data_IF_552367429010
#
_entry.id   IF_552367429010
#
_cell.length_a   1.000
_cell.length_b   1.000
_cell.length_c   1.000
_cell.angle_alpha   90.00
_cell.angle_beta   90.00
_cell.angle_gamma   90.00
#
_symmetry.space_group_name_H-M   'P 1'
#
loop_
_entity.id
_entity.type
_entity.pdbx_description
1 polymer ?
#
# COMPACT_ATOMS: atom_id res chain seq x y z
N UNK A 1 22.96 2.29 29.02
CA UNK A 1 23.27 2.88 27.66
C UNK A 1 22.30 2.65 26.92
N UNK A 2 21.86 3.69 26.16
CA UNK A 2 20.76 3.71 24.92
C UNK A 2 21.54 2.89 23.85
N UNK A 3 20.90 1.88 23.58
CA UNK A 3 21.67 0.95 22.11
C UNK A 3 21.07 1.41 20.94
N UNK A 4 22.05 2.25 20.40
CA UNK A 4 21.90 2.98 19.27
C UNK A 4 21.23 2.02 18.10
N UNK A 5 20.00 2.44 17.40
CA UNK A 5 19.56 1.31 16.61
C UNK A 5 20.27 1.43 14.92
N UNK A 6 20.25 -0.03 15.11
CA UNK A 6 21.38 -0.44 14.11
C UNK A 6 20.34 -0.57 12.72
N UNK A 7 21.18 0.38 11.79
CA UNK A 7 20.20 0.58 10.33
C UNK A 7 20.35 -1.01 9.43
N UNK A 8 19.32 -1.40 9.34
CA UNK A 8 18.44 -2.09 8.15
C UNK A 8 16.95 -2.02 8.73
N UNK A 9 16.36 -3.17 7.60
CA UNK A 9 14.68 -3.60 7.78
C UNK A 9 14.84 -4.91 8.08
N UNK A 10 14.27 -4.16 9.48
CA UNK A 10 13.70 -5.61 10.14
C UNK A 10 11.53 -5.60 10.04
N UNK A 11 11.81 -6.88 9.39
CA UNK A 11 9.99 -7.23 8.72
C UNK A 11 9.20 -7.67 10.05
N UNK A 12 8.08 -7.63 10.12
CA UNK A 12 7.30 -7.47 11.75
C UNK A 12 5.74 -8.26 11.47
N UNK A 13 5.69 -9.59 10.78
CA UNK A 13 4.52 -10.25 10.87
C UNK A 13 3.77 -10.90 11.74
N UNK A 14 2.27 -9.99 11.55
CA UNK A 14 0.97 -11.23 12.43
C UNK A 14 -0.48 -10.93 11.97
N UNK A 15 -1.22 -12.03 11.98
CA UNK A 15 -2.69 -12.34 11.70
C UNK A 15 -3.11 -11.22 12.93
N UNK A 16 -2.91 -10.60 13.57
CA UNK A 16 -3.04 -9.49 14.68
C UNK A 16 -2.85 -8.50 14.84
N UNK A 17 -3.43 -6.96 14.59
CA UNK A 17 -3.11 -6.17 14.60
C UNK A 17 -2.33 -5.70 16.15
N UNK A 18 -2.93 -6.40 17.29
CA UNK A 18 -2.65 -5.76 18.58
C UNK A 18 -1.22 -6.43 18.83
N UNK A 19 -0.74 -7.50 18.54
CA UNK A 19 0.00 -8.16 18.68
C UNK A 19 1.54 -7.13 17.95
N UNK A 20 1.09 -6.61 16.61
CA UNK A 20 2.18 -6.06 15.81
C UNK A 20 2.04 -4.88 16.86
N UNK A 21 1.25 -3.58 17.39
CA UNK A 21 0.89 -3.02 18.09
C UNK A 21 2.06 -2.73 19.37
N UNK A 22 1.65 -3.90 20.01
CA UNK A 22 2.50 -4.31 21.08
C UNK A 22 4.11 -4.38 20.74
N UNK A 23 4.31 -5.17 19.80
CA UNK A 23 5.95 -5.34 19.08
C UNK A 23 6.88 -3.84 19.12
N UNK A 24 5.57 -3.05 18.24
CA UNK A 24 6.08 -1.54 18.19
C UNK A 24 5.85 -0.72 19.62
N UNK A 25 5.46 -0.99 20.51
CA UNK A 25 5.30 -0.13 22.00
C UNK A 25 6.82 -0.94 22.92
N UNK A 26 7.05 -2.37 22.05
CA UNK A 26 8.23 -2.71 22.49
C UNK A 26 9.53 -2.00 22.27
N UNK A 27 9.52 -1.63 20.60
CA UNK A 27 10.70 -0.65 20.28
C UNK A 27 10.22 0.48 20.88
N UNK A 28 9.48 0.87 20.93
CA UNK A 28 8.93 2.67 21.27
C UNK A 28 9.79 2.38 22.88
N UNK A 29 9.90 1.66 23.73
CA UNK A 29 10.19 1.64 25.18
C UNK A 29 11.34 1.73 25.33
N UNK A 30 12.69 1.15 24.52
CA UNK A 30 13.89 2.00 23.81
C UNK A 30 14.05 2.95 23.25
N UNK A 31 14.40 4.44 24.12
CA UNK A 31 14.28 5.75 23.51
C UNK A 31 15.34 5.69 22.44
N UNK A 32 15.01 6.85 21.77
CA UNK A 32 16.14 7.89 20.78
C UNK A 32 17.09 8.52 21.59
N UNK A 33 17.81 8.68 20.74
CA UNK A 33 19.22 9.13 21.67
C UNK A 33 19.03 10.17 22.06
N UNK A 34 17.87 11.19 22.06
CA UNK A 34 17.51 12.64 22.51
C UNK A 34 15.83 12.47 22.84
N UNK A 35 15.70 12.70 23.71
CA UNK A 35 14.03 12.75 23.92
C UNK A 35 13.51 14.08 23.41
N UNK A 36 13.96 15.41 22.81
CA UNK A 36 13.41 15.96 21.74
C UNK A 36 13.03 15.53 20.46
N UNK A 37 13.76 14.63 19.93
CA UNK A 37 13.58 13.90 18.62
C UNK A 37 11.96 13.06 18.81
N UNK A 38 11.16 13.22 17.67
CA UNK A 38 9.98 12.47 17.69
C UNK A 38 10.30 11.12 17.11
N UNK A 39 9.70 10.07 17.46
CA UNK A 39 9.16 8.87 17.02
C UNK A 39 8.43 9.36 15.65
N UNK A 40 8.98 8.48 14.59
CA UNK A 40 8.29 8.09 13.24
C UNK A 40 7.82 7.11 13.11
N UNK A 41 6.04 6.99 13.09
CA UNK A 41 5.20 6.29 12.96
C UNK A 41 4.45 6.48 11.51
N UNK A 42 4.94 6.02 10.46
CA UNK A 42 4.50 5.93 8.72
C UNK A 42 3.09 5.02 9.25
N UNK A 43 1.39 5.88 8.85
CA UNK A 43 0.53 5.05 8.76
C UNK A 43 -0.53 5.45 7.55
N UNK A 44 -1.22 4.88 7.17
CA UNK A 44 -2.03 4.74 5.81
C UNK A 44 -3.45 5.72 6.03
N UNK A 45 -3.80 6.05 7.59
CA UNK A 45 -5.22 6.29 7.83
C UNK A 45 -5.51 7.12 9.05
N UNK A 46 -6.36 8.18 9.14
CA UNK A 46 -6.35 9.14 10.53
C UNK A 46 -7.15 7.73 11.66
N UNK A 47 -7.45 6.85 10.75
CA UNK A 47 -8.02 5.76 11.90
C UNK A 47 -7.18 4.92 12.60
N UNK A 48 -5.91 4.38 11.98
CA UNK A 48 -5.03 3.57 11.84
C UNK A 48 -4.05 4.65 13.31
N UNK A 49 -3.46 5.68 12.96
CA UNK A 49 -3.14 6.83 14.12
C UNK A 49 -4.33 6.80 15.40
N UNK A 50 -5.21 7.54 15.24
CA UNK A 50 -6.03 7.53 16.36
C UNK A 50 -5.84 5.64 17.30
N UNK A 51 -6.04 4.72 16.56
CA UNK A 51 -5.91 3.92 17.58
C UNK A 51 -4.93 3.70 18.26
N UNK A 52 -3.59 3.62 16.86
CA UNK A 52 -2.32 3.54 17.76
C UNK A 52 -1.60 4.38 18.67
N UNK A 53 -2.12 5.74 18.66
CA UNK A 53 -1.82 6.59 19.81
C UNK A 53 -2.25 5.99 21.59
N UNK A 54 -3.35 5.24 21.23
CA UNK A 54 -4.61 4.93 22.12
C UNK A 54 -4.11 3.19 22.83
N UNK A 55 -3.18 2.84 21.70
CA UNK A 55 -2.74 1.25 22.22
C UNK A 55 -1.35 1.65 22.84
N UNK A 56 -0.80 2.58 22.22
CA UNK A 56 0.85 3.12 22.68
C UNK A 56 0.52 3.50 24.03
N UNK A 57 -0.95 4.34 24.53
CA UNK A 57 -0.56 4.89 25.59
C UNK A 57 -1.46 3.97 26.87
N UNK A 58 -1.92 2.65 26.23
CA UNK A 58 -2.07 2.16 27.35
C UNK A 58 -1.36 0.95 27.64
N UNK A 59 -0.29 0.80 26.43
CA UNK A 59 0.96 0.14 26.88
C UNK A 59 2.20 0.86 27.37
N UNK A 60 2.68 1.95 27.05
CA UNK A 60 3.90 2.40 27.94
C UNK A 60 3.33 3.54 28.82
N UNK A 61 1.73 3.93 29.16
CA UNK A 61 1.22 4.76 30.14
C UNK A 61 1.24 6.11 29.09
N UNK A 62 1.77 6.46 27.72
CA UNK A 62 1.56 7.74 27.61
C UNK A 62 1.61 7.54 26.27
N UNK A 63 1.54 8.58 25.43
CA UNK A 63 2.41 8.56 23.89
C UNK A 63 2.06 9.55 23.39
N UNK A 64 3.41 10.33 23.39
CA UNK A 64 3.41 11.37 22.76
C UNK A 64 4.94 11.83 22.95
N UNK A 65 5.12 12.83 21.59
CA UNK A 65 6.09 13.27 20.36
C UNK A 65 6.73 11.88 19.69
N UNK A 66 5.21 11.81 19.46
CA UNK A 66 5.09 10.70 18.07
C UNK A 66 4.51 10.98 16.54
N UNK A 67 5.14 11.20 15.33
CA UNK A 67 4.56 12.25 14.69
C UNK A 67 4.26 10.63 13.51
N UNK A 68 3.11 10.67 13.02
CA UNK A 68 2.48 9.52 12.23
C UNK A 68 1.93 10.31 10.84
N UNK A 69 3.09 10.34 10.18
CA UNK A 69 3.13 11.22 8.96
C UNK A 69 2.62 9.94 7.88
N UNK A 70 2.24 10.06 6.90
CA UNK A 70 1.39 8.92 5.49
C UNK A 70 3.02 9.22 4.68
N UNK A 71 3.21 8.08 4.08
CA UNK A 71 4.69 7.48 3.05
C UNK A 71 4.53 9.15 2.18
N UNK A 72 3.84 9.73 1.71
CA UNK A 72 4.22 10.47 0.80
C UNK A 72 4.57 11.88 1.51
N UNK A 73 3.92 12.24 2.70
CA UNK A 73 5.02 13.25 3.88
C UNK A 73 6.19 12.73 4.46
N UNK A 74 6.49 11.83 4.48
CA UNK A 74 7.95 11.41 4.99
C UNK A 74 9.03 11.54 3.64
N UNK A 75 8.47 10.92 2.32
CA UNK A 75 9.31 11.27 1.33
C UNK A 75 9.28 12.52 1.59
N UNK A 76 8.60 13.62 1.58
CA UNK A 76 8.75 14.81 1.32
C UNK A 76 9.56 15.75 2.40
N UNK A 77 9.63 15.27 3.89
CA UNK A 77 10.19 15.44 4.42
C UNK A 77 11.91 15.16 4.72
N UNK A 78 11.69 13.94 4.10
CA UNK A 78 13.41 13.61 4.01
C UNK A 78 13.81 14.40 2.49
N UNK A 79 13.49 14.43 1.56
CA UNK A 79 13.32 15.15 0.45
C UNK A 79 13.84 16.66 0.93
N UNK A 80 13.33 17.38 1.63
CA UNK A 80 13.34 18.75 2.25
C UNK A 80 14.86 18.53 3.24
N UNK A 81 14.94 17.56 4.18
CA UNK A 81 16.62 17.52 4.95
C UNK A 81 17.58 17.33 4.09
N UNK A 82 17.52 16.32 2.67
CA UNK A 82 18.89 16.09 1.66
C UNK A 82 18.96 17.43 0.96
N UNK A 83 18.08 18.04 0.44
CA UNK A 83 17.45 19.46 -0.10
C UNK A 83 17.16 20.84 0.56
N UNK A 84 17.90 21.46 1.40
CA UNK A 84 16.78 22.60 2.25
C UNK A 84 16.53 24.25 1.25
N UNK A 85 17.43 23.99 0.32
CA UNK A 85 17.39 25.38 -0.53
C UNK A 85 16.50 24.75 -1.80
N UNK A 86 15.81 23.48 -1.76
CA UNK A 86 15.43 23.06 -3.34
C UNK A 86 13.80 23.55 -2.80
N UNK A 87 13.50 24.79 -3.78
CA UNK A 87 12.09 25.18 -3.90
C UNK A 87 11.24 23.91 -4.62
N UNK A 88 10.05 24.20 -3.82
CA UNK A 88 9.19 23.28 -3.94
C UNK A 88 8.84 23.89 -5.37
N UNK A 89 7.99 22.31 -5.94
CA UNK A 89 7.16 23.25 -7.25
C UNK A 89 5.56 22.54 -7.71
N UNK A 90 4.13 23.55 -7.39
CA UNK A 90 3.35 22.74 -7.55
C UNK A 90 2.63 22.39 -8.92
N UNK A 91 3.87 22.53 -9.99
CA UNK A 91 3.25 22.32 -11.54
C UNK A 91 2.81 21.05 -11.68
N UNK A 92 2.81 19.61 -10.71
CA UNK A 92 2.90 18.84 -10.84
C UNK A 92 1.74 17.99 -9.93
N UNK A 93 1.19 19.09 -9.23
CA UNK A 93 -0.56 19.10 -8.56
C UNK A 93 -1.44 18.47 -9.62
N UNK A 94 -2.14 17.66 -9.08
CA UNK A 94 -3.27 17.46 -10.22
C UNK A 94 -4.17 18.71 -10.90
N UNK A 95 -4.93 19.25 -9.61
CA UNK A 95 -5.48 20.68 -9.94
C UNK A 95 -4.50 21.83 -11.15
N UNK A 96 -2.94 21.82 -10.89
CA UNK A 96 -2.31 22.55 -11.79
C UNK A 96 -2.28 22.20 -13.25
N UNK A 97 -1.73 20.46 -12.65
CA UNK A 97 -2.04 20.12 -14.34
C UNK A 97 -3.31 20.30 -14.84
N UNK A 98 -3.80 19.70 -14.52
CA UNK A 98 -5.26 19.96 -15.14
C UNK A 98 -5.39 21.33 -16.09
N UNK A 99 -5.33 22.62 -15.11
CA UNK A 99 -5.35 24.14 -16.29
C UNK A 99 -3.42 23.95 -16.77
N UNK A 100 -2.37 23.35 -17.13
CA UNK A 100 -1.66 22.85 -17.45
C UNK A 100 -2.24 22.59 -18.77
N UNK A 101 -2.77 21.35 -18.66
CA UNK A 101 -3.10 20.32 -19.93
C UNK A 101 -3.85 21.05 -20.79
N UNK A 102 -5.09 21.87 -20.42
CA UNK A 102 -6.24 22.17 -20.94
C UNK A 102 -5.69 22.62 -22.20
N UNK A 103 -4.67 23.86 -22.15
CA UNK A 103 -4.70 24.86 -23.13
C UNK A 103 -4.15 23.69 -24.55
N UNK A 104 -3.20 22.58 -24.13
CA UNK A 104 -2.07 22.07 -24.49
C UNK A 104 -3.00 20.73 -25.56
N UNK A 105 -4.36 20.51 -24.84
CA UNK A 105 -4.79 19.96 -26.17
C UNK A 105 -5.44 19.88 -27.15
N UNK A 106 -5.95 21.26 -26.93
CA UNK A 106 -6.19 22.14 -28.22
C UNK A 106 -4.80 22.63 -29.14
N UNK A 107 -3.77 22.48 -28.39
CA UNK A 107 -2.45 23.24 -29.62
C UNK A 107 -2.10 21.79 -30.15
N UNK A 108 -1.91 20.73 -29.57
CA UNK A 108 -1.74 19.21 -30.20
C UNK A 108 -2.73 18.56 -30.52
N UNK A 109 -3.93 18.86 -30.62
CA UNK A 109 -5.01 18.28 -31.72
C UNK A 109 -4.37 18.23 -33.47
N UNK A 110 -3.97 19.33 -33.93
CA UNK A 110 -3.48 18.97 -34.92
C UNK A 110 -1.99 18.11 -35.33
N UNK A 111 -1.37 17.46 -34.08
CA UNK A 111 -0.63 16.71 -34.63
C UNK A 111 -1.46 15.46 -34.91
N UNK A 112 -0.60 14.42 -35.44
CA UNK A 112 -1.08 12.95 -35.99
C UNK A 112 -1.80 11.67 -34.87
N UNK A 113 -0.51 12.42 -33.80
CA UNK A 113 -0.82 11.31 -32.55
C UNK A 113 -1.43 11.43 -31.80
N UNK A 114 -2.54 12.72 -31.84
CA UNK A 114 -3.27 13.16 -31.21
C UNK A 114 -5.03 13.11 -31.78
N UNK A 115 -4.97 12.43 -32.70
CA UNK A 115 -5.92 11.97 -33.33
C UNK A 115 -7.40 11.59 -32.54
N UNK A 116 -7.06 10.98 -31.53
CA UNK A 116 -8.27 10.31 -30.91
C UNK A 116 -8.71 12.14 -29.86
N UNK A 117 -7.79 12.37 -29.39
CA UNK A 117 -8.58 14.10 -28.33
C UNK A 117 -8.89 14.85 -29.26
N UNK A 118 -8.49 14.78 -30.80
CA UNK A 118 -8.95 16.01 -31.60
C UNK A 118 -10.39 15.58 -31.90
N UNK A 119 -10.66 14.02 -32.11
CA UNK A 119 -11.65 13.64 -32.02
C UNK A 119 -13.13 13.83 -31.42
N UNK A 120 -12.44 13.51 -30.02
CA UNK A 120 -13.58 13.74 -28.70
C UNK A 120 -12.97 15.11 -28.34
N UNK A 121 -12.68 16.07 -29.00
CA UNK A 121 -12.63 18.05 -28.50
C UNK A 121 -13.62 18.80 -29.71
N UNK A 122 -14.29 17.58 -30.81
CA UNK A 122 -14.92 18.16 -32.06
C UNK A 122 -16.65 18.04 -31.18
N UNK A 123 -17.24 18.99 -31.73
CA UNK A 123 -18.25 19.47 -31.04
C UNK A 123 -18.65 20.74 -30.40
N UNK A 124 -20.25 20.70 -29.69
CA UNK A 124 -20.30 21.86 -28.77
C UNK A 124 -19.55 21.44 -27.57
N UNK A 125 -19.42 22.58 -26.53
CA UNK A 125 -19.01 22.59 -25.22
C UNK A 125 -17.27 21.70 -25.41
N UNK A 126 -16.74 22.72 -26.79
CA UNK A 126 -15.39 22.06 -26.67
C UNK A 126 -14.51 22.21 -25.04
N UNK A 127 -14.69 23.65 -24.72
CA UNK A 127 -13.96 24.20 -23.91
C UNK A 127 -14.62 23.22 -22.33
N UNK A 128 -15.74 22.72 -21.67
CA UNK A 128 -15.88 21.74 -21.20
C UNK A 128 -15.64 20.47 -21.13
N UNK A 129 -15.67 19.75 -22.56
CA UNK A 129 -14.93 18.39 -22.65
C UNK A 129 -13.49 18.58 -22.63
N UNK A 130 -12.95 19.77 -23.00
CA UNK A 130 -10.89 20.06 -22.71
C UNK A 130 -10.94 20.06 -21.02
N UNK A 131 -11.70 20.50 -20.28
CA UNK A 131 -11.50 20.57 -19.00
C UNK A 131 -11.79 18.73 -18.26
N UNK A 132 -12.83 18.87 -18.83
CA UNK A 132 -12.74 17.04 -18.00
C UNK A 132 -11.90 16.42 -19.12
N UNK A 133 -11.59 16.33 -19.91
CA UNK A 133 -10.12 15.56 -19.86
C UNK A 133 -8.88 15.96 -19.50
N UNK A 134 -8.72 17.00 -20.03
CA UNK A 134 -7.75 17.72 -18.79
C UNK A 134 -7.62 17.01 -17.27
N UNK A 135 -8.52 16.89 -16.56
CA UNK A 135 -8.51 16.20 -15.34
C UNK A 135 -8.41 14.71 -15.59
N UNK A 136 -9.42 14.24 -16.08
CA UNK A 136 -8.72 12.78 -16.40
C UNK A 136 -7.70 12.35 -16.86
N UNK A 137 -6.42 13.05 -17.56
CA UNK A 137 -5.24 13.08 -17.91
C UNK A 137 -4.81 13.20 -16.85
N UNK A 138 -4.79 14.58 -16.14
CA UNK A 138 -3.91 14.78 -14.82
C UNK A 138 -3.93 13.99 -13.40
N UNK A 139 -5.19 13.19 -13.41
CA UNK A 139 -5.33 11.94 -12.38
C UNK A 139 -4.49 10.98 -13.31
N UNK A 140 -4.32 10.55 -14.25
CA UNK A 140 -4.12 9.28 -14.75
C UNK A 140 -2.47 9.45 -14.81
N UNK A 141 -1.69 10.92 -14.87
CA UNK A 141 -0.59 10.92 -15.06
C UNK A 141 0.04 11.21 -13.46
N UNK A 142 -0.66 11.75 -12.49
CA UNK A 142 -0.86 12.02 -10.89
C UNK A 142 -0.28 10.46 -10.46
N UNK A 143 -0.99 9.43 -10.86
CA UNK A 143 -0.97 7.75 -10.81
C UNK A 143 0.21 7.31 -11.63
N UNK A 144 0.68 7.68 -12.55
CA UNK A 144 2.14 7.10 -13.17
C UNK A 144 2.77 7.74 -12.41
N UNK A 145 3.32 8.73 -11.64
CA UNK A 145 4.33 9.22 -11.43
C UNK A 145 4.55 8.21 -10.13
N UNK A 146 3.38 7.51 -9.55
CA UNK A 146 3.68 6.59 -8.23
C UNK A 146 3.76 5.20 -8.93
N UNK A 147 3.07 4.44 -9.93
CA UNK A 147 2.69 3.60 -10.41
C UNK A 147 3.68 3.10 -10.99
N UNK A 148 4.33 4.04 -12.09
CA UNK A 148 5.13 3.72 -13.43
C UNK A 148 5.68 4.68 -13.26
N UNK A 149 7.23 4.92 -12.72
CA UNK A 149 7.89 5.55 -12.54
C UNK A 149 8.95 5.41 -13.53
N UNK A 150 9.37 4.49 -14.05
CA UNK A 150 10.22 3.76 -14.69
C UNK A 150 9.68 4.53 -16.35
N UNK A 151 8.85 4.55 -16.66
CA UNK A 151 7.70 4.89 -17.87
C UNK A 151 7.82 6.55 -17.85
N UNK A 152 7.54 7.23 -16.88
CA UNK A 152 7.60 8.23 -16.43
C UNK A 152 8.82 8.89 -17.02
N UNK A 153 9.93 8.45 -16.72
CA UNK A 153 11.64 8.35 -16.86
C UNK A 153 11.56 8.37 -18.35
N UNK A 154 11.58 7.36 -18.62
CA UNK A 154 11.63 6.88 -20.16
C UNK A 154 10.98 8.30 -21.25
N UNK A 155 9.85 8.57 -20.87
CA UNK A 155 9.49 9.54 -21.42
C UNK A 155 10.03 10.86 -21.18
N UNK A 156 10.45 11.32 -19.69
CA UNK A 156 11.70 12.34 -19.77
C UNK A 156 13.15 12.41 -20.51
N UNK A 157 13.42 11.33 -20.73
CA UNK A 157 14.37 10.81 -21.90
C UNK A 157 14.19 11.31 -23.33
N UNK A 158 12.56 11.33 -23.60
CA UNK A 158 12.60 11.02 -25.03
C UNK A 158 11.61 9.83 -25.60
N UNK A 159 11.60 9.22 -24.79
CA UNK A 159 10.87 7.97 -24.76
C UNK A 159 9.35 7.69 -25.31
N UNK A 160 8.93 7.09 -26.56
CA UNK A 160 7.45 6.73 -26.29
C UNK A 160 6.91 7.68 -27.46
N UNK A 161 6.31 7.48 -28.76
CA UNK A 161 5.51 8.34 -29.54
C UNK A 161 4.34 8.69 -29.24
N UNK A 162 3.66 7.67 -28.22
CA UNK A 162 1.82 8.21 -28.13
C UNK A 162 1.36 9.81 -27.72
N UNK A 163 0.46 10.30 -27.88
CA UNK A 163 0.25 11.64 -27.22
C UNK A 163 0.14 11.82 -25.84
N UNK A 164 0.10 10.81 -24.88
CA UNK A 164 0.49 10.49 -23.17
C UNK A 164 1.89 11.03 -23.46
N UNK A 165 3.14 10.18 -24.18
CA UNK A 165 4.26 10.30 -23.85
C UNK A 165 4.57 11.97 -24.34
N UNK A 166 4.01 12.55 -25.77
CA UNK A 166 4.56 13.68 -26.15
C UNK A 166 3.80 15.26 -25.33
N UNK A 167 2.69 14.91 -25.15
CA UNK A 167 2.01 15.66 -24.05
C UNK A 167 2.48 16.25 -22.45
N UNK A 168 2.54 14.85 -21.88
CA UNK A 168 3.91 14.44 -21.41
C UNK A 168 5.21 14.89 -20.99
N UNK A 169 5.74 15.18 -21.89
CA UNK A 169 7.33 15.85 -22.42
C UNK A 169 6.96 17.41 -22.63
N UNK A 170 5.69 18.10 -23.01
CA UNK A 170 5.40 19.17 -23.14
C UNK A 170 5.42 19.91 -21.86
N UNK A 171 4.56 19.11 -21.05
CA UNK A 171 4.39 19.71 -19.64
C UNK A 171 5.44 19.44 -18.56
N UNK A 172 6.64 19.11 -18.74
CA UNK A 172 7.31 19.05 -17.61
C UNK A 172 9.07 20.08 -18.22
N UNK A 173 8.62 20.34 -19.66
CA UNK A 173 9.65 21.56 -19.96
C UNK A 173 9.67 22.24 -18.90
N UNK A 174 8.39 23.15 -18.16
CA UNK A 174 8.60 24.12 -17.82
C UNK A 174 9.29 23.58 -15.98
N UNK A 175 9.33 22.55 -15.70
CA UNK A 175 10.31 22.22 -14.42
C UNK A 175 10.60 21.12 -14.32
N UNK A 176 11.39 20.99 -15.71
CA UNK A 176 12.51 19.95 -16.26
C UNK A 176 12.50 18.72 -14.62
N UNK A 177 12.03 17.50 -14.49
CA UNK A 177 12.31 16.46 -13.62
C UNK A 177 12.37 16.42 -11.94
N UNK A 178 11.07 17.65 -12.20
CA UNK A 178 10.92 18.33 -10.46
C UNK A 178 9.75 17.22 -10.43
N UNK A 179 9.08 16.43 -10.98
CA UNK A 179 7.99 15.57 -10.39
C UNK A 179 8.17 14.49 -9.68
N UNK A 180 7.81 13.60 -8.68
CA UNK A 180 7.90 13.07 -7.58
C UNK A 180 8.64 11.41 -7.88
N UNK A 181 8.73 10.87 -9.17
CA UNK A 181 9.72 10.05 -9.62
C UNK A 181 11.16 10.78 -9.88
N UNK A 182 11.84 11.56 -10.32
CA UNK A 182 12.87 11.98 -10.43
C UNK A 182 12.88 12.72 -9.20
N UNK A 183 12.28 13.33 -8.47
CA UNK A 183 12.95 13.48 -7.22
C UNK A 183 13.08 12.32 -6.25
N UNK A 184 12.33 11.47 -6.41
CA UNK A 184 12.70 10.13 -5.69
C UNK A 184 14.20 9.56 -6.27
N UNK A 185 14.41 9.81 -7.70
CA UNK A 185 15.70 8.91 -7.65
C UNK A 185 17.31 10.19 -6.95
N UNK A 186 16.72 11.39 -7.32
CA UNK A 186 18.03 12.22 -6.67
C UNK A 186 17.55 12.11 -4.99
N UNK A 187 16.69 11.83 -4.40
CA UNK A 187 16.77 11.37 -2.62
C UNK A 187 17.53 10.24 -2.87
N UNK A 188 17.57 8.78 -3.44
CA UNK A 188 18.13 7.98 -2.86
C UNK A 188 19.54 8.30 -3.33
N UNK A 189 20.05 8.94 -4.23
CA UNK A 189 21.24 9.01 -4.57
C UNK A 189 21.64 10.23 -3.30
N UNK A 190 21.11 11.05 -3.16
CA UNK A 190 21.42 11.70 -2.04
C UNK A 190 21.76 11.09 -0.34
N UNK A 191 20.99 10.32 -0.26
CA UNK A 191 21.05 9.01 0.61
C UNK A 191 22.03 8.27 0.62
N UNK A 192 22.35 7.99 -0.88
CA UNK A 192 23.61 6.99 -0.80
C UNK A 192 25.01 8.08 -0.43
N UNK A 193 25.08 8.77 -0.51
CA UNK A 193 25.86 9.88 -0.47
C UNK A 193 26.65 10.74 1.12
N UNK A 194 25.37 10.43 2.18
CA UNK A 194 25.54 10.98 3.28
C UNK A 194 24.58 11.45 3.79
N UNK A 195 23.18 11.95 2.81
CA UNK A 195 22.28 12.49 3.53
C UNK A 195 21.28 12.16 5.02
N UNK A 196 21.12 13.40 5.39
CA UNK A 196 20.57 12.95 6.75
C UNK A 196 19.36 11.78 6.66
N UNK A 197 19.50 11.02 7.75
CA UNK A 197 18.71 10.34 8.22
C UNK A 197 17.59 10.14 9.45
N UNK A 198 16.13 9.82 9.73
CA UNK A 198 16.01 9.47 11.56
C UNK A 198 16.88 8.42 11.93
N UNK A 199 16.94 8.66 13.24
CA UNK A 199 17.35 7.27 13.78
C UNK A 199 16.85 5.76 13.63
N UNK A 200 15.40 6.13 13.46
CA UNK A 200 14.22 4.98 13.12
C UNK A 200 13.20 5.54 12.50
N UNK A 201 12.54 4.85 11.90
CA UNK A 201 11.15 4.54 11.01
C UNK A 201 10.36 3.41 11.44
N UNK A 202 9.38 3.32 11.79
CA UNK A 202 8.39 2.52 12.19
C UNK A 202 7.31 2.66 11.03
N UNK A 203 6.68 1.55 10.11
CA UNK A 203 5.81 1.68 9.25
C UNK A 203 4.98 0.57 9.63
N UNK A 204 3.41 1.35 9.59
CA UNK A 204 2.22 0.37 10.47
C UNK A 204 0.97 -0.08 9.59
N UNK A 205 0.82 -0.76 9.71
CA UNK A 205 -0.69 -1.18 9.40
C UNK A 205 -1.03 -0.54 7.96
N UNK A 206 0.24 -1.06 7.30
CA UNK A 206 -0.13 -0.41 5.86
C UNK A 206 -0.09 -1.94 5.08
N UNK A 207 -1.32 -2.09 3.95
CA UNK A 207 -1.45 -3.14 3.23
C UNK A 207 -1.05 -3.30 2.01
N UNK A 208 -1.10 -2.40 1.35
CA UNK A 208 -0.58 -1.94 0.21
C UNK A 208 0.60 -0.32 0.08
N UNK A 209 1.70 -0.66 -0.66
CA UNK A 209 2.45 0.16 -0.85
C UNK A 209 3.19 0.34 -2.45
N UNK A 210 2.95 1.72 -3.14
CA UNK A 210 3.37 1.71 -4.43
C UNK A 210 4.79 1.44 -4.76
N UNK A 211 5.51 0.34 -5.59
CA UNK A 211 6.46 -0.17 -5.63
C UNK A 211 7.43 1.10 -5.49
N UNK A 212 7.35 2.36 -5.97
CA UNK A 212 8.14 3.66 -6.06
C UNK A 212 8.85 3.40 -4.05
N UNK A 213 7.50 3.51 -3.47
CA UNK A 213 8.00 3.56 -1.95
C UNK A 213 8.76 2.51 -1.46
N UNK A 214 8.36 1.63 -1.75
CA UNK A 214 8.81 0.20 -1.10
C UNK A 214 10.64 -0.26 -1.50
N UNK A 215 10.68 0.20 -2.65
CA UNK A 215 12.25 0.79 -3.23
C UNK A 215 12.74 1.93 -2.45
N UNK A 216 12.11 3.10 -1.93
CA UNK A 216 12.84 3.89 -0.95
C UNK A 216 12.72 3.53 0.34
N UNK A 217 11.95 2.52 0.61
CA UNK A 217 11.92 1.98 1.81
C UNK A 217 13.63 1.13 2.05
N UNK A 218 13.76 0.13 1.30
CA UNK A 218 14.97 -0.55 0.74
C UNK A 218 16.04 0.15 0.91
N UNK A 219 16.69 1.41 0.35
CA UNK A 219 17.15 2.50 0.13
C UNK A 219 17.46 3.17 1.59
N UNK A 220 16.76 3.47 1.94
CA UNK A 220 16.74 4.29 3.04
C UNK A 220 17.18 3.53 4.85
N UNK A 221 16.57 1.80 3.98
CA UNK A 221 17.13 0.95 5.34
C UNK A 221 18.89 0.98 5.43
N UNK A 222 19.45 0.95 4.76
CA UNK A 222 20.97 1.06 4.39
C UNK A 222 21.48 1.82 5.60
N UNK A 223 20.83 2.84 6.04
CA UNK A 223 21.04 4.02 6.80
C UNK A 223 20.65 4.16 8.19
N UNK A 224 19.21 3.21 8.03
CA UNK A 224 18.61 3.82 9.09
C UNK A 224 17.84 2.82 9.62
N UNK A 225 17.58 2.67 10.50
CA UNK A 225 16.99 1.26 11.42
C UNK A 225 15.59 1.63 11.00
N UNK A 226 14.38 0.43 10.32
CA UNK A 226 13.72 0.70 9.56
C UNK A 226 12.69 -0.74 10.37
N UNK A 227 11.70 -0.32 11.01
CA UNK A 227 10.41 -1.42 11.11
C UNK A 227 9.50 -1.83 10.62
N UNK A 228 9.23 -2.53 9.42
CA UNK A 228 7.63 -3.06 8.60
C UNK A 228 6.60 -3.43 9.53
N UNK A 229 5.96 -3.65 9.98
CA UNK A 229 4.53 -3.81 10.12
C UNK A 229 3.59 -4.41 9.43
N UNK A 230 3.72 -5.95 9.29
CA UNK A 230 2.02 -6.14 8.15
C UNK A 230 1.58 -7.15 8.31
N UNK A 231 -0.11 -6.90 8.57
CA UNK A 231 -0.44 -8.00 9.26
C UNK A 231 -1.02 -8.90 7.75
N UNK A 232 -1.07 -9.77 7.95
CA UNK A 232 -0.75 -11.32 7.27
C UNK A 232 -1.35 -12.42 7.70
N UNK A 233 -2.41 -12.81 6.91
CA UNK A 233 -3.52 -13.64 7.26
C UNK A 233 -3.33 -14.88 8.00
N UNK A 234 -1.93 -15.34 7.09
CA UNK A 234 -1.16 -16.65 7.53
C UNK A 234 0.05 -16.59 8.22
N UNK A 235 0.88 -17.47 8.22
CA UNK A 235 2.31 -17.40 8.51
C UNK A 235 2.85 -18.24 7.23
N UNK A 236 1.92 -18.92 6.61
CA UNK A 236 1.89 -19.36 5.15
C UNK A 236 2.46 -18.20 3.45
N UNK A 237 3.18 -18.83 2.91
CA UNK A 237 3.39 -18.04 1.73
C UNK A 237 2.15 -18.13 0.91
N UNK A 238 1.55 -17.62 0.40
CA UNK A 238 0.44 -16.95 -0.11
C UNK A 238 0.32 -15.91 -1.46
N UNK A 239 1.35 -15.52 -1.68
CA UNK A 239 1.91 -14.63 -2.81
C UNK A 239 1.60 -14.91 -4.65
N UNK A 240 1.06 -16.36 -4.15
CA UNK A 240 0.76 -17.59 -5.64
C UNK A 240 -0.48 -17.44 -5.62
N UNK A 241 -1.51 -17.55 -4.70
CA UNK A 241 -2.88 -17.57 -4.32
C UNK A 241 -3.37 -16.86 -5.65
N UNK A 242 -4.01 -17.65 -6.94
CA UNK A 242 -5.69 -16.89 -8.02
C UNK A 242 -6.56 -16.98 -7.58
N UNK A 243 -7.29 -15.58 -7.94
CA UNK A 243 -8.91 -16.38 -7.60
C UNK A 243 -8.94 -17.58 -8.99
N UNK A 244 -10.38 -17.94 -8.95
CA UNK A 244 -10.82 -18.60 -10.13
C UNK A 244 -10.75 -17.97 -11.45
N UNK A 245 -10.85 -16.94 -11.64
CA UNK A 245 -11.53 -15.78 -12.61
C UNK A 245 -9.89 -15.69 -13.45
N UNK A 246 -8.77 -15.94 -12.41
CA UNK A 246 -7.50 -15.38 -12.43
C UNK A 246 -6.62 -16.95 -13.50
N UNK A 247 -6.94 -17.84 -12.74
CA UNK A 247 -6.59 -19.14 -12.84
C UNK A 247 -7.75 -19.31 -14.59
N UNK A 248 -8.99 -19.25 -14.21
CA UNK A 248 -9.63 -19.20 -15.97
C UNK A 248 -8.96 -18.54 -17.28
N UNK A 249 -8.67 -17.42 -16.54
CA UNK A 249 -7.62 -16.56 -18.16
C UNK A 249 -6.00 -16.91 -18.28
N UNK A 250 -5.62 -17.66 -17.14
CA UNK A 250 -4.51 -18.43 -17.44
C UNK A 250 -4.38 -19.72 -18.76
N UNK A 251 -5.36 -20.22 -18.50
CA UNK A 251 -4.99 -21.39 -19.48
C UNK A 251 -5.25 -21.53 -20.89
N UNK A 252 -4.59 -20.42 -21.16
CA UNK A 252 -3.20 -20.77 -22.53
C UNK A 252 -1.63 -20.63 -22.13
N UNK A 253 -2.18 -22.17 -21.49
CA UNK A 253 -0.93 -22.72 -20.73
C UNK A 253 1.05 -22.06 -21.60
N UNK A 254 0.55 -22.80 -22.71
CA UNK A 254 1.75 -22.19 -23.11
C UNK A 254 2.46 -21.03 -23.51
N UNK A 255 2.06 -19.82 -23.02
CA UNK A 255 2.63 -18.33 -22.74
C UNK A 255 3.52 -17.98 -21.48
N UNK A 256 3.02 -18.93 -20.81
CA UNK A 256 2.96 -18.04 -19.38
C UNK A 256 3.92 -19.22 -18.13
N UNK A 257 4.25 -20.76 -18.79
CA UNK A 257 5.46 -21.26 -18.13
C UNK A 257 4.92 -22.13 -16.72
N UNK A 258 3.47 -21.99 -16.71
CA UNK A 258 3.00 -22.19 -15.32
C UNK A 258 2.72 -24.00 -15.00
N UNK A 259 2.99 -24.60 -13.99
CA UNK A 259 2.98 -26.07 -13.65
C UNK A 259 1.52 -25.91 -12.82
N UNK A 260 0.68 -27.00 -13.18
CA UNK A 260 -0.63 -27.32 -12.11
C UNK A 260 -0.52 -27.61 -10.81
N UNK A 261 0.94 -26.82 -10.21
CA UNK A 261 1.02 -27.20 -8.90
C UNK A 261 -0.42 -27.08 -8.33
N UNK A 262 -0.79 -27.99 -7.40
CA UNK A 262 -2.19 -27.83 -6.51
C UNK A 262 -1.40 -27.38 -5.25
N UNK A 263 -1.51 -26.28 -5.21
CA UNK A 263 -0.58 -25.41 -3.76
C UNK A 263 -2.26 -24.76 -3.46
N UNK A 264 -2.59 -25.57 -2.06
CA UNK A 264 -3.43 -25.67 -1.12
C UNK A 264 -4.14 -23.96 -1.01
N UNK A 265 -4.91 -23.81 -2.10
CA UNK A 265 -5.78 -22.20 -2.05
C UNK A 265 -7.00 -21.75 -1.49
N UNK A 266 -6.66 -21.48 -0.67
CA UNK A 266 -8.00 -20.78 0.04
C UNK A 266 -8.86 -19.85 -0.66
N UNK A 267 -9.91 -20.57 -1.41
CA UNK A 267 -10.54 -19.83 -2.13
C UNK A 267 -11.22 -18.27 -1.89
N UNK A 268 -11.42 -18.47 -0.55
CA UNK A 268 -11.80 -16.28 -0.33
C UNK A 268 -10.97 -15.81 0.00
N UNK A 269 -9.17 -16.29 0.06
CA UNK A 269 -8.34 -15.25 0.14
C UNK A 269 -7.81 -15.32 -1.40
N UNK A 270 -8.17 -16.37 -1.85
CA UNK A 270 -7.73 -16.00 -3.69
C UNK A 270 -8.80 -15.16 -4.30
N UNK A 271 -9.81 -14.85 -3.70
CA UNK A 271 -10.75 -14.16 -4.54
C UNK A 271 -10.49 -12.73 -4.10
N UNK A 272 -10.47 -12.19 -2.38
CA UNK A 272 -10.54 -11.05 -2.24
C UNK A 272 -9.01 -10.62 -1.72
N UNK A 273 -7.71 -11.49 -1.42
CA UNK A 273 -6.64 -11.30 -0.95
C UNK A 273 -5.73 -10.52 -2.14
N UNK A 274 -6.19 -10.39 -3.47
CA UNK A 274 -5.15 -9.62 -4.61
C UNK A 274 -4.14 -8.58 -4.24
N UNK A 275 -4.82 -6.99 -3.72
CA UNK A 275 -4.08 -6.33 -3.28
C UNK A 275 -3.24 -7.04 -2.08
N UNK A 276 -3.37 -7.62 -1.22
CA UNK A 276 -2.20 -7.69 -0.27
C UNK A 276 -1.48 -8.80 -0.83
N UNK A 277 -1.53 -9.57 -1.84
CA UNK A 277 -0.74 -10.76 -2.22
C UNK A 277 0.37 -9.79 -2.91
N UNK A 278 -0.41 -8.46 -4.03
CA UNK A 278 1.07 -8.07 -4.51
C UNK A 278 1.44 -7.20 -3.49
N UNK A 279 1.33 -6.91 -2.82
CA UNK A 279 2.20 -6.10 -1.43
C UNK A 279 2.71 -7.11 -1.23
N UNK A 280 2.37 -8.53 -0.82
CA UNK A 280 3.53 -9.21 -0.17
C UNK A 280 4.47 -9.83 -1.34
N UNK A 281 4.38 -9.76 -2.54
CA UNK A 281 5.28 -9.84 -3.81
C UNK A 281 6.14 -9.30 -3.91
N UNK A 282 5.69 -7.88 -3.32
CA UNK A 282 6.77 -6.54 -3.70
C UNK A 282 7.35 -6.65 -2.14
N UNK A 283 6.95 -6.70 -1.07
CA UNK A 283 7.98 -6.66 0.61
C UNK A 283 8.84 -7.43 -0.01
N UNK A 284 8.63 -9.31 -0.50
CA UNK A 284 9.76 -10.79 -0.68
C UNK A 284 10.63 -10.05 -0.95
N UNK A 285 11.29 -8.69 -1.84
CA UNK A 285 12.09 -8.54 -2.49
C UNK A 285 12.73 -7.38 -1.75
N UNK A 286 12.52 -7.25 -0.70
CA UNK A 286 13.63 -6.26 0.29
C UNK A 286 14.37 -7.62 0.98
N UNK A 287 15.75 -6.72 0.78
CA UNK A 287 16.64 -7.68 1.89
C UNK A 287 16.35 -7.50 3.29
N UNK A 288 15.87 -7.76 4.06
CA UNK A 288 15.68 -7.54 5.73
C UNK A 288 17.07 -7.84 6.46
N UNK A 289 16.93 -7.58 7.82
CA UNK A 289 18.49 -7.98 8.44
C UNK A 289 17.83 -8.84 9.76
N UNK A 290 16.19 -8.83 9.66
CA UNK A 290 15.95 -9.44 10.79
C UNK A 290 14.37 -9.76 10.54
N UNK A 291 13.86 -10.79 10.36
CA UNK A 291 12.06 -10.95 10.31
C UNK A 291 11.07 -11.36 11.81
N UNK A 292 10.69 -11.32 12.00
CA UNK A 292 9.81 -11.41 13.75
C UNK A 292 8.45 -11.87 13.26
N UNK A 293 8.28 -12.99 13.67
CA UNK A 293 6.70 -13.59 13.50
C UNK A 293 5.74 -13.84 14.65
N UNK A 294 4.62 -13.28 14.54
CA UNK A 294 3.78 -13.58 15.95
C UNK A 294 2.42 -13.72 15.08
N UNK A 295 2.43 -15.53 14.52
CA UNK A 295 0.86 -15.59 13.78
C UNK A 295 0.73 -16.40 15.39
N UNK A 296 -0.80 -15.82 15.22
CA UNK A 296 -1.98 -16.60 16.54
C UNK A 296 -2.92 -17.82 15.77
N UNK A 297 -2.42 -18.98 15.58
CA UNK A 297 -3.30 -19.51 15.15
C UNK A 297 -4.90 -19.36 15.76
N UNK A 298 -6.02 -19.37 14.95
CA UNK A 298 -7.48 -18.62 15.36
C UNK A 298 -8.29 -20.12 16.50
N UNK A 299 -7.84 -21.34 15.94
CA UNK A 299 -8.34 -22.19 16.49
C UNK A 299 -7.28 -22.82 17.49
N UNK A 300 -6.29 -22.31 17.76
CA UNK A 300 -4.80 -22.54 18.51
C UNK A 300 -6.15 -23.02 20.03
N UNK A 301 -6.88 -22.54 21.07
CA UNK A 301 -7.42 -22.64 21.96
C UNK A 301 -8.68 -23.64 22.03
N UNK A 302 -8.78 -23.99 20.88
CA UNK A 302 -10.20 -25.29 20.65
C UNK A 302 -9.40 -26.51 20.01
N UNK A 303 -8.15 -26.58 19.46
CA UNK A 303 -7.66 -27.55 19.09
C UNK A 303 -8.18 -28.82 19.88
N UNK A 304 -8.42 -28.76 21.59
CA UNK A 304 -8.71 -30.68 22.20
C UNK A 304 -10.54 -30.18 22.74
N UNK A 305 -11.35 -29.56 21.85
CA UNK A 305 -12.66 -29.26 22.61
C UNK A 305 -13.14 -29.84 21.78
N UNK A 306 -14.09 -30.96 22.47
CA UNK A 306 -15.29 -31.99 21.83
C UNK A 306 -16.40 -30.91 21.52
N UNK A 307 -16.60 -29.36 21.57
CA UNK A 307 -17.69 -28.92 21.51
C UNK A 307 -17.51 -28.57 19.88
N UNK A 308 -18.13 -28.25 18.90
CA UNK A 308 -18.27 -27.44 17.94
C UNK A 308 -17.86 -26.31 17.94
N UNK A 309 -16.63 -25.78 17.20
CA UNK A 309 -16.33 -23.77 17.03
C UNK A 309 -17.41 -23.28 16.41
N UNK A 310 -17.09 -22.19 16.86
CA UNK A 310 -17.77 -21.32 16.13
C UNK A 310 -17.64 -21.23 14.68
N UNK A 311 -18.71 -20.99 13.61
CA UNK A 311 -18.17 -20.91 11.81
C UNK A 311 -17.19 -19.48 12.06
N UNK A 312 -17.41 -18.33 12.50
CA UNK A 312 -16.03 -17.58 12.06
C UNK A 312 -14.88 -18.10 12.33
N UNK A 313 -15.11 -18.80 13.35
CA UNK A 313 -13.32 -19.22 13.89
C UNK A 313 -12.56 -20.64 12.95
N UNK A 314 -13.46 -21.36 12.28
CA UNK A 314 -13.68 -22.34 11.29
C UNK A 314 -13.17 -21.37 9.90
N UNK A 315 -14.05 -20.66 9.69
CA UNK A 315 -13.22 -19.69 8.41
C UNK A 315 -12.12 -19.61 8.70
N UNK A 316 -11.64 -18.70 9.58
CA UNK A 316 -10.35 -17.92 10.21
C UNK A 316 -9.55 -18.68 10.34
N UNK A 317 -9.44 -20.06 10.33
CA UNK A 317 -8.61 -20.66 10.84
C UNK A 317 -8.78 -21.52 9.05
N UNK A 318 -9.58 -21.59 8.46
CA UNK A 318 -9.01 -22.09 7.21
C UNK A 318 -8.30 -20.91 6.61
N UNK A 319 -9.01 -19.83 6.72
CA UNK A 319 -7.90 -18.84 5.92
C UNK A 319 -6.08 -19.12 6.51
N UNK A 320 -6.20 -19.57 7.67
CA UNK A 320 -4.86 -19.06 8.50
C UNK A 320 -4.20 -20.53 8.09
N UNK A 321 -4.61 -21.32 7.73
CA UNK A 321 -4.11 -22.87 7.10
C UNK A 321 -3.73 -22.97 5.79
N UNK A 322 -4.26 -21.84 5.12
CA UNK A 322 -4.78 -22.24 3.28
C UNK A 322 -5.20 -22.76 2.93
N UNK A 323 -6.54 -23.91 3.83
CA UNK A 323 -7.26 -25.02 3.57
C UNK A 323 -8.53 -24.98 2.46
N UNK A 324 -8.82 -25.09 1.53
CA UNK A 324 -10.01 -24.65 0.66
C UNK A 324 -10.55 -26.12 0.40
N UNK A 325 -11.23 -26.07 -0.39
CA UNK A 325 -12.55 -27.29 -0.98
C UNK A 325 -13.39 -27.75 -0.26
N UNK A 326 -14.74 -28.40 -0.79
CA UNK A 326 -15.85 -29.01 0.54
C UNK A 326 -14.73 -29.98 0.92
N UNK A 327 -15.06 -30.18 2.37
CA UNK A 327 -14.10 -31.22 2.78
C UNK A 327 -14.61 -32.18 2.45
N UNK A 328 -14.08 -33.70 2.86
CA UNK A 328 -14.88 -34.99 2.22
C UNK A 328 -15.85 -34.85 3.50
N UNK A 329 -15.80 -34.26 4.37
CA UNK A 329 -17.22 -34.25 5.54
C UNK A 329 -17.30 -32.53 5.66
N UNK A 330 -18.55 -32.50 6.15
CA UNK A 330 -18.85 -31.27 6.18
C UNK A 330 -18.51 -31.01 7.92
N UNK A 331 -18.34 -29.66 8.06
CA UNK A 331 -18.34 -29.59 9.88
C UNK A 331 -19.73 -29.63 10.52
N UNK A 332 -19.75 -29.81 11.76
CA UNK A 332 -20.71 -29.46 12.54
C UNK A 332 -21.07 -28.18 13.00
N UNK A 333 -21.82 -27.45 12.87
CA UNK A 333 -22.05 -26.45 13.17
C UNK A 333 -22.97 -26.14 14.76
N UNK A 334 -23.14 -25.93 15.72
CA UNK A 334 -24.05 -25.78 16.95
C UNK A 334 -24.97 -24.85 16.52
N UNK A 335 -26.02 -25.00 17.10
CA UNK A 335 -27.48 -24.32 16.63
C UNK A 335 -27.34 -23.02 17.39
N UNK A 336 -26.39 -23.03 18.48
CA UNK A 336 -26.39 -21.73 19.44
C UNK A 336 -25.61 -20.73 18.58
N UNK A 337 -24.79 -20.94 17.51
CA UNK A 337 -23.87 -20.08 16.79
C UNK A 337 -23.92 -19.05 16.35
N UNK A 338 -23.73 -17.49 16.93
CA UNK A 338 -23.71 -16.43 16.58
C UNK A 338 -22.86 -15.93 15.69
N UNK A 339 -21.54 -16.40 15.90
CA UNK A 339 -20.55 -15.84 15.05
C UNK A 339 -20.23 -15.25 13.93
N UNK A 340 -21.46 -15.76 13.29
CA UNK A 340 -21.11 -14.95 11.47
C UNK A 340 -22.93 -15.28 11.34
N UNK A 341 -23.80 -14.55 11.05
CA UNK A 341 -25.54 -14.32 11.02
C UNK A 341 -25.45 -13.40 9.36
N UNK A 342 -26.09 -13.72 8.89
CA UNK A 342 -26.78 -12.71 7.57
C UNK A 342 -27.90 -12.19 7.74
N UNK A 343 -28.32 -11.15 8.01
CA UNK A 343 -29.70 -10.09 7.61
C UNK A 343 -29.92 -9.82 6.29
N UNK A 344 -31.62 -10.57 5.60
CA UNK A 344 -32.17 -9.50 5.07
C UNK A 344 -33.01 -8.60 5.40
N UNK A 345 -32.86 -7.04 5.20
CA UNK A 345 -33.92 -6.55 5.33
C UNK A 345 -34.64 -5.38 4.42
N UNK A 346 -35.80 -4.60 4.78
CA UNK A 346 -36.78 -4.84 3.34
C UNK A 346 -36.29 -2.87 2.94
N UNK A 347 -35.01 -2.16 3.82
CA UNK A 347 -34.85 -1.00 3.65
C UNK A 347 -33.97 -0.86 4.60
N UNK A 348 -32.99 0.29 4.60
CA UNK A 348 -32.01 0.96 4.81
C UNK A 348 -32.18 0.95 6.21
N UNK A 349 -33.29 2.07 6.26
CA UNK A 349 -33.94 2.25 8.01
C UNK A 349 -34.11 0.86 8.72
N UNK A 350 -35.17 -0.22 8.26
CA UNK A 350 -34.91 -1.53 8.71
C UNK A 350 -34.11 -2.29 9.49
N UNK A 351 -33.22 -2.23 8.00
CA UNK A 351 -31.44 -2.43 8.51
C UNK A 351 -30.59 -2.11 10.47
N UNK A 352 -31.48 -0.47 9.96
CA UNK A 352 -30.70 0.24 10.92
C UNK A 352 -31.34 -0.57 12.35
N UNK A 353 -32.67 -0.69 12.50
CA UNK A 353 -33.40 -0.53 13.41
C UNK A 353 -32.95 -2.21 13.95
N UNK A 354 -32.98 -3.56 12.98
CA UNK A 354 -32.51 -4.43 13.56
C UNK A 354 -31.08 -4.93 13.79
N UNK A 355 -29.82 -3.93 13.55
CA UNK A 355 -28.66 -4.06 13.79
C UNK A 355 -28.53 -3.17 15.50
N UNK A 356 -29.73 -2.25 16.02
CA UNK A 356 -29.79 -1.76 17.20
C UNK A 356 -30.36 -2.78 18.15
N UNK A 357 -31.21 -3.42 17.58
CA UNK A 357 -31.87 -4.24 18.06
C UNK A 357 -30.91 -6.32 18.72
N UNK A 358 -29.64 -5.70 18.02
CA UNK A 358 -28.49 -6.81 18.28
C UNK A 358 -27.46 -6.47 19.11
#
# INVERSE_FOLDING_TARGET
MVSTPRPGLTLHTSNRLEALADQLADILADPLSSPLLPEIVVVQSNGMRRWLEQQIALRLGICSNVEFPFPQKLFHNLFRQAFPQAEGTNLYDTEVMTWRIMPQLSRLATLPEFGAVANYLRGELTDLRAYELARKIAHVFDEYLVFRPAMILDWDAGGGNDWQAVLWRKLQQAAPRQHQAALGLRLIEALRQGAPVPERVSIFGVSTLPPFYVSLIGEISARCCIHLFVMEPTPHWWGDIRSQREKARARQPELFGLTDDETSDNELLGANGKIGRDFLNLIADLETVSQREDFVSPTAKHRSSITARPILLEIQGDIFELKSGPPKAKRLVASNDHSLQIHSCHSIVRELEVLYDY
#
